data_IF_906859993349
#
_entry.id   IF_906859993349
#
_cell.length_a   1.000
_cell.length_b   1.000
_cell.length_c   1.000
_cell.angle_alpha   90.00
_cell.angle_beta   90.00
_cell.angle_gamma   90.00
#
_symmetry.space_group_name_H-M   'P 1'
#
loop_
_entity.id
_entity.type
_entity.pdbx_description
1 polymer ?
#
# COMPACT_ATOMS: atom_id res chain seq x y z
N UNK A 1 -45.92 -35.13 6.49
CA UNK A 1 -44.78 -35.10 6.74
C UNK A 1 -43.53 -34.42 5.79
N UNK A 2 -43.68 -34.18 4.80
CA UNK A 2 -42.88 -33.50 3.71
C UNK A 2 -42.62 -31.82 4.40
N UNK A 3 -43.92 -31.09 5.16
CA UNK A 3 -43.74 -29.91 5.52
C UNK A 3 -43.05 -30.08 7.06
N UNK A 4 -43.51 -31.23 7.53
CA UNK A 4 -42.71 -31.43 9.23
C UNK A 4 -41.18 -31.32 9.17
N UNK A 5 -40.75 -32.66 7.91
CA UNK A 5 -39.48 -32.27 7.57
C UNK A 5 -38.30 -30.81 7.16
N UNK A 6 -39.44 -30.41 6.06
CA UNK A 6 -39.24 -29.03 5.96
C UNK A 6 -38.42 -27.98 7.11
N UNK A 7 -39.38 -27.94 8.39
CA UNK A 7 -39.70 -27.03 9.71
C UNK A 7 -38.16 -27.65 10.12
N UNK A 8 -37.91 -29.04 10.40
CA UNK A 8 -36.98 -29.37 11.09
C UNK A 8 -35.40 -28.91 10.57
N UNK A 9 -35.80 -29.52 9.30
CA UNK A 9 -34.54 -28.71 8.54
C UNK A 9 -33.82 -27.40 8.59
N UNK A 10 -34.92 -26.16 8.92
CA UNK A 10 -35.04 -24.95 8.87
C UNK A 10 -34.50 -24.77 10.28
N UNK A 11 -34.89 -25.22 11.06
CA UNK A 11 -34.88 -25.43 13.04
C UNK A 11 -33.33 -25.78 12.85
N UNK A 12 -32.92 -26.65 12.43
CA UNK A 12 -31.45 -27.59 12.44
C UNK A 12 -30.55 -26.19 11.98
N UNK A 13 -31.35 -25.41 10.71
CA UNK A 13 -30.31 -24.24 10.01
C UNK A 13 -30.16 -23.01 10.92
N UNK A 14 -30.83 -22.73 11.55
CA UNK A 14 -30.97 -21.69 12.63
C UNK A 14 -30.45 -21.91 13.67
N UNK A 15 -30.44 -22.99 14.19
CA UNK A 15 -29.59 -23.15 15.37
C UNK A 15 -27.89 -23.35 14.91
N UNK A 16 -27.72 -23.86 13.74
CA UNK A 16 -26.56 -24.14 13.64
C UNK A 16 -25.49 -22.17 13.17
N UNK A 17 -26.60 -21.74 12.79
CA UNK A 17 -26.44 -20.13 12.37
C UNK A 17 -26.18 -19.60 13.48
N UNK A 18 -26.48 -19.47 14.66
CA UNK A 18 -26.64 -19.28 16.48
C UNK A 18 -25.47 -19.60 16.65
N UNK A 19 -24.90 -21.14 16.88
CA UNK A 19 -24.32 -21.73 17.23
C UNK A 19 -22.84 -21.32 16.81
N UNK A 20 -22.75 -20.80 15.60
CA UNK A 20 -21.41 -20.31 14.95
C UNK A 20 -20.86 -19.36 15.57
N UNK A 21 -19.32 -19.22 16.62
CA UNK A 21 -18.91 -18.04 16.55
C UNK A 21 -18.55 -17.23 15.28
N UNK A 22 -19.40 -16.31 15.43
CA UNK A 22 -18.46 -14.85 14.41
C UNK A 22 -17.44 -14.37 14.98
N UNK A 23 -16.22 -14.71 14.37
CA UNK A 23 -15.11 -14.45 14.28
C UNK A 23 -14.41 -13.81 13.36
N UNK A 24 -15.54 -12.09 13.73
CA UNK A 24 -14.98 -10.97 13.44
C UNK A 24 -13.51 -10.89 14.39
N UNK A 25 -12.63 -11.31 13.57
CA UNK A 25 -10.85 -11.15 14.00
C UNK A 25 -10.45 -9.40 14.09
N UNK A 26 -10.94 -8.79 14.90
CA UNK A 26 -10.52 -7.94 15.68
C UNK A 26 -9.00 -8.03 14.56
N UNK A 27 -8.54 -7.53 13.22
CA UNK A 27 -7.26 -7.23 12.55
C UNK A 27 -7.21 -5.31 13.39
N UNK A 28 -6.18 -5.35 13.68
CA UNK A 28 -5.23 -4.42 14.78
C UNK A 28 -5.44 -3.21 13.34
N UNK A 29 -6.16 -1.94 13.35
CA UNK A 29 -6.22 -1.29 12.26
C UNK A 29 -4.48 -0.87 11.71
N UNK A 30 -4.58 -1.11 10.68
CA UNK A 30 -3.20 -1.45 9.61
C UNK A 30 -2.77 0.00 9.59
N UNK A 31 -1.72 0.19 10.10
CA UNK A 31 -0.80 1.28 10.02
C UNK A 31 -0.50 1.55 8.59
N UNK A 32 -1.60 1.94 7.82
CA UNK A 32 -1.45 2.40 6.13
C UNK A 32 -0.21 3.39 6.37
N UNK A 33 0.65 4.02 7.06
CA UNK A 33 1.72 5.37 6.97
C UNK A 33 2.93 4.15 7.03
N UNK A 34 3.15 3.56 8.05
CA UNK A 34 4.08 2.95 8.65
C UNK A 34 4.53 1.80 7.63
N UNK A 35 3.31 1.26 7.06
CA UNK A 35 3.38 -0.13 6.07
C UNK A 35 3.67 0.65 4.38
N UNK A 36 3.16 1.82 4.08
CA UNK A 36 3.73 2.54 2.98
C UNK A 36 5.38 2.55 3.43
N UNK A 37 5.60 3.55 4.08
CA UNK A 37 7.06 4.13 4.51
C UNK A 37 7.95 2.92 3.97
N UNK A 38 7.80 1.53 4.29
CA UNK A 38 8.42 -0.07 4.39
C UNK A 38 8.28 -0.78 3.01
N UNK A 39 7.43 -0.15 2.15
CA UNK A 39 7.04 -0.63 0.69
C UNK A 39 8.18 -0.47 0.33
N UNK A 40 8.68 -1.84 -1.00
CA UNK A 40 9.92 -1.48 -1.41
C UNK A 40 9.75 -0.63 -3.13
N UNK A 41 8.99 -0.11 -3.12
CA UNK A 41 8.86 0.53 -4.70
C UNK A 41 7.81 1.87 -3.72
N UNK A 42 8.28 3.27 -3.27
CA UNK A 42 8.12 4.55 -2.94
C UNK A 42 8.66 5.01 -4.32
N UNK A 43 7.37 5.88 -4.55
CA UNK A 43 7.90 7.02 -5.79
C UNK A 43 9.15 8.15 -5.05
N UNK A 44 9.99 8.37 -5.58
CA UNK A 44 11.19 9.72 -4.77
C UNK A 44 10.24 10.74 -5.15
N UNK A 45 10.94 11.54 -4.30
CA UNK A 45 10.26 13.16 -4.37
C UNK A 45 11.02 13.48 -5.50
N UNK A 46 10.31 14.48 -6.45
CA UNK A 46 11.44 15.91 -7.41
C UNK A 46 11.75 17.16 -6.35
N UNK A 47 13.32 16.25 -7.00
CA UNK A 47 14.08 17.20 -5.65
C UNK A 47 14.26 18.49 -6.34
N UNK A 48 14.28 18.49 -7.45
CA UNK A 48 13.57 20.19 -8.48
C UNK A 48 12.63 20.79 -8.78
N UNK A 49 13.01 21.82 -9.67
CA UNK A 49 11.33 22.43 -10.19
C UNK A 49 10.82 22.30 -11.40
N UNK A 50 9.39 21.56 -11.14
CA UNK A 50 9.21 20.92 -12.54
C UNK A 50 8.11 22.17 -12.75
N UNK A 51 8.11 22.62 -14.24
CA UNK A 51 6.82 23.51 -14.68
C UNK A 51 5.67 23.14 -15.00
N UNK A 52 4.62 23.46 -14.63
CA UNK A 52 3.23 22.80 -14.46
C UNK A 52 2.99 22.28 -15.54
N UNK A 53 3.31 22.13 -16.74
CA UNK A 53 3.21 21.65 -18.18
C UNK A 53 3.73 20.75 -18.97
N UNK A 54 5.13 20.02 -17.86
CA UNK A 54 6.03 19.09 -17.71
C UNK A 54 5.43 18.22 -18.36
N UNK A 55 5.50 17.31 -19.14
CA UNK A 55 5.53 16.01 -19.25
C UNK A 55 6.07 14.93 -19.39
N UNK A 56 5.27 13.85 -20.00
CA UNK A 56 6.92 12.78 -19.69
C UNK A 56 8.03 12.89 -21.11
N UNK A 57 7.39 13.53 -21.66
CA UNK A 57 8.90 13.30 -22.30
C UNK A 57 9.96 14.72 -22.17
N UNK A 58 9.10 15.33 -21.69
CA UNK A 58 9.99 16.82 -20.66
C UNK A 58 11.19 16.11 -19.85
N UNK A 59 10.33 15.03 -19.22
CA UNK A 59 11.17 14.25 -17.88
C UNK A 59 11.69 13.42 -18.24
N UNK A 60 11.96 12.70 -19.34
CA UNK A 60 12.68 11.81 -19.77
C UNK A 60 13.91 12.13 -20.77
N UNK A 61 13.84 12.88 -21.48
CA UNK A 61 15.19 13.91 -21.81
C UNK A 61 16.29 14.02 -20.61
N UNK A 62 15.78 13.88 -19.51
CA UNK A 62 17.01 13.88 -18.44
C UNK A 62 16.95 12.42 -17.77
N UNK A 63 15.29 12.11 -17.51
CA UNK A 63 15.52 10.24 -17.08
C UNK A 63 15.27 9.35 -17.93
N UNK A 64 15.86 9.11 -18.99
CA UNK A 64 16.10 7.79 -19.73
C UNK A 64 17.28 7.47 -20.34
N UNK A 65 18.35 8.47 -20.07
CA UNK A 65 19.81 7.64 -20.00
C UNK A 65 20.55 7.01 -19.05
N UNK A 66 22.06 7.19 -19.00
CA UNK A 66 22.77 6.05 -18.43
C UNK A 66 23.09 6.07 -16.85
N UNK A 67 22.58 7.33 -16.32
CA UNK A 67 23.10 8.09 -15.08
C UNK A 67 21.59 7.90 -13.91
N UNK A 68 20.48 7.91 -14.33
CA UNK A 68 19.25 8.35 -13.86
C UNK A 68 17.76 7.85 -14.97
N UNK A 69 17.71 6.66 -15.20
CA UNK A 69 17.19 5.36 -15.78
C UNK A 69 15.73 5.67 -14.82
N UNK A 70 14.82 6.23 -14.86
CA UNK A 70 12.91 5.46 -14.69
C UNK A 70 13.21 4.62 -15.04
N UNK A 71 12.66 3.46 -14.24
CA UNK A 71 12.23 2.10 -14.49
C UNK A 71 11.33 2.08 -14.86
N UNK A 72 10.27 2.96 -15.15
CA UNK A 72 9.26 2.78 -16.17
C UNK A 72 8.76 3.83 -17.10
N UNK A 73 9.74 4.03 -18.28
CA UNK A 73 10.27 5.60 -19.36
C UNK A 73 8.90 5.86 -19.92
N UNK A 74 8.07 4.35 -20.48
CA UNK A 74 6.62 4.86 -21.24
C UNK A 74 5.40 5.29 -19.90
N UNK A 75 5.76 4.96 -18.51
CA UNK A 75 4.59 6.14 -17.66
C UNK A 75 5.16 7.71 -17.80
N UNK A 76 4.40 8.29 -19.34
CA UNK A 76 4.24 9.96 -19.45
C UNK A 76 4.07 10.63 -18.41
N UNK A 77 3.05 10.39 -17.41
CA UNK A 77 2.64 10.87 -16.52
C UNK A 77 3.11 10.49 -15.29
N UNK A 78 4.67 11.55 -15.30
CA UNK A 78 5.24 11.14 -14.45
C UNK A 78 4.82 11.77 -12.60
N UNK A 79 4.22 12.96 -13.01
CA UNK A 79 3.72 13.89 -11.31
C UNK A 79 2.64 12.75 -10.44
N UNK A 80 1.76 12.08 -11.45
CA UNK A 80 1.15 11.28 -10.62
C UNK A 80 1.14 10.58 -9.50
N UNK A 81 2.33 10.24 -10.03
CA UNK A 81 3.06 9.20 -8.63
C UNK A 81 4.24 10.28 -7.96
N UNK A 82 5.08 10.90 -8.86
CA UNK A 82 6.52 11.60 -8.27
C UNK A 82 5.74 12.96 -7.76
N UNK A 83 5.79 13.22 -6.85
CA UNK A 83 5.42 15.05 -6.19
C UNK A 83 7.02 15.85 -6.20
N UNK A 84 6.50 17.04 -6.33
CA UNK A 84 8.08 17.66 -6.28
C UNK A 84 7.99 18.15 -4.84
N UNK A 85 9.34 18.11 -4.13
CA UNK A 85 9.40 18.25 -2.40
C UNK A 85 11.44 18.16 -2.18
N UNK A 86 11.38 18.25 -1.03
CA UNK A 86 12.41 18.42 -0.68
C UNK A 86 13.03 16.81 -0.10
N UNK A 87 14.29 16.61 -0.74
CA UNK A 87 14.62 15.34 -0.18
C UNK A 87 15.41 15.38 1.07
N UNK A 88 14.13 14.30 1.99
CA UNK A 88 14.38 14.49 3.68
C UNK A 88 15.53 13.55 3.29
N UNK A 89 16.99 13.79 3.72
CA UNK A 89 17.81 12.76 4.00
C UNK A 89 17.44 11.57 4.82
N UNK A 90 17.44 10.49 4.17
CA UNK A 90 16.64 9.02 5.76
C UNK A 90 18.04 8.83 6.19
N UNK A 91 16.92 9.43 7.79
CA UNK A 91 17.39 8.68 9.24
C UNK A 91 17.73 7.70 9.73
N UNK A 92 19.32 7.05 9.39
CA UNK A 92 19.78 5.76 9.75
C UNK A 92 18.66 5.62 11.37
N UNK A 93 18.06 4.92 11.09
CA UNK A 93 17.32 4.31 12.33
C UNK A 93 18.91 3.64 12.85
N UNK A 94 19.20 4.06 13.93
CA UNK A 94 20.45 3.33 14.71
C UNK A 94 20.00 1.84 15.29
N UNK A 95 20.54 0.83 15.46
CA UNK A 95 20.10 -0.47 15.22
C UNK A 95 20.34 -0.27 16.94
N UNK A 96 19.50 -0.43 17.45
CA UNK A 96 19.37 -0.44 18.94
C UNK A 96 19.52 -1.19 19.89
N UNK A 97 20.82 -2.35 19.86
CA UNK A 97 21.40 -3.23 19.40
C UNK A 97 21.46 -3.65 21.66
N UNK A 98 19.56 -4.51 21.82
CA UNK A 98 19.37 -4.58 23.13
C UNK A 98 20.78 -5.42 23.80
N UNK A 99 21.15 -4.21 24.47
CA UNK A 99 22.16 -4.88 25.52
C UNK A 99 21.13 -5.78 26.64
N UNK A 100 21.06 -7.64 26.40
CA UNK A 100 21.02 -8.18 27.91
C UNK A 100 22.02 -8.10 28.80
N UNK A 101 21.29 -8.07 29.60
CA UNK A 101 22.40 -7.90 31.10
C UNK A 101 22.17 -9.49 31.44
#
# INVERSE_FOLDING_TARGET
MKRFAQLVSLIFCLLLLVLTPVYADDQPEPNLAADAVKAEKHPPVIPHGVQDDADGATCNGCHTGSLKMAPHPDRLNCTQCHVPGEVKKAVKKGSKKGNKK
#
